data_IF_276215314635
#
_entry.id   IF_276215314635
#
_cell.length_a   1.000
_cell.length_b   1.000
_cell.length_c   1.000
_cell.angle_alpha   90.00
_cell.angle_beta   90.00
_cell.angle_gamma   90.00
#
_symmetry.space_group_name_H-M   'P 1'
#
loop_
_entity.id
_entity.type
_entity.pdbx_description
1 polymer ?
#
# COMPACT_ATOMS: atom_id res chain seq x y z
N UNK A 1 11.95 -0.32 -9.65
CA UNK A 1 11.23 -1.21 -10.38
C UNK A 1 10.07 -0.14 -10.91
N UNK A 2 9.05 -0.30 -11.44
CA UNK A 2 8.28 -0.21 -12.27
C UNK A 2 6.28 -1.31 -12.11
N UNK A 3 5.68 -0.46 -10.89
CA UNK A 3 4.03 -1.57 -10.53
C UNK A 3 3.78 -0.39 -11.27
N UNK A 4 2.59 -1.21 -11.69
CA UNK A 4 1.29 -1.11 -12.22
C UNK A 4 0.01 -1.32 -10.76
N UNK A 5 -0.73 -0.36 -11.10
CA UNK A 5 -1.62 -0.40 -9.63
C UNK A 5 -3.00 -1.25 -10.49
N UNK A 6 -2.18 -2.57 -10.65
CA UNK A 6 -3.43 -3.43 -10.92
C UNK A 6 -4.92 -3.78 -9.79
N UNK A 7 -5.83 -4.56 -10.19
CA UNK A 7 -6.42 -4.59 -9.56
C UNK A 7 -6.56 -5.23 -7.81
N UNK A 8 -5.61 -6.01 -7.89
CA UNK A 8 -4.67 -6.33 -6.10
C UNK A 8 -4.85 -5.47 -5.42
N UNK A 9 -4.22 -4.89 -5.77
CA UNK A 9 -3.58 -3.10 -5.13
C UNK A 9 -4.69 -2.41 -4.89
N UNK A 10 -5.61 -2.31 -5.86
CA UNK A 10 -6.53 -1.07 -5.99
C UNK A 10 -7.80 -2.11 -5.00
N UNK A 11 -7.67 -3.17 -4.82
CA UNK A 11 -8.45 -3.54 -3.88
C UNK A 11 -7.80 -3.53 -2.63
N UNK A 12 -7.25 -3.36 -1.77
CA UNK A 12 -6.45 -2.95 -0.74
C UNK A 12 -6.66 -2.02 -0.38
N UNK A 13 -6.36 -0.25 -1.83
CA UNK A 13 -6.06 1.00 -1.30
C UNK A 13 -7.90 0.78 -1.41
N UNK A 14 -8.93 0.63 -1.96
CA UNK A 14 -10.06 0.44 -1.61
C UNK A 14 -10.68 0.52 -0.03
N UNK A 15 -10.38 -1.00 0.20
CA UNK A 15 -10.66 -1.17 1.66
C UNK A 15 -10.05 0.07 2.73
N UNK A 16 -8.84 0.03 2.51
CA UNK A 16 -8.50 1.72 3.56
C UNK A 16 -9.34 3.07 3.32
N UNK A 17 -9.58 3.37 2.15
CA UNK A 17 -10.27 4.02 1.80
C UNK A 17 -12.42 4.01 2.28
N UNK A 18 -12.77 2.97 2.33
CA UNK A 18 -13.80 2.77 2.46
C UNK A 18 -13.80 2.45 4.27
N UNK A 19 -12.97 2.48 5.15
CA UNK A 19 -12.83 2.49 6.49
C UNK A 19 -13.07 4.15 7.11
N UNK A 20 -12.92 4.93 6.22
CA UNK A 20 -12.98 6.44 6.20
C UNK A 20 -12.55 6.67 7.67
N UNK A 21 -11.40 5.97 8.31
CA UNK A 21 -10.08 6.37 9.60
C UNK A 21 -9.53 7.45 9.25
N UNK A 22 -9.69 8.59 10.00
CA UNK A 22 -8.21 9.26 9.86
C UNK A 22 -6.61 8.56 10.44
N UNK A 23 -5.65 9.34 9.94
CA UNK A 23 -4.13 8.81 10.67
C UNK A 23 -4.32 8.52 11.73
N UNK A 24 -4.68 9.46 12.73
CA UNK A 24 -4.50 9.18 13.74
C UNK A 24 -5.45 7.97 14.40
N UNK A 25 -6.49 7.76 14.02
CA UNK A 25 -7.52 6.64 14.27
C UNK A 25 -6.74 5.04 13.70
N UNK A 26 -6.09 5.36 12.42
CA UNK A 26 -5.14 4.36 11.62
C UNK A 26 -3.74 4.07 13.02
N UNK A 27 -3.30 5.03 13.60
CA UNK A 27 -2.34 5.05 14.47
C UNK A 27 -2.07 4.40 15.88
N UNK A 28 -3.79 4.36 16.12
CA UNK A 28 -4.32 3.63 17.05
C UNK A 28 -4.75 1.88 16.78
N UNK A 29 -4.80 1.47 15.66
CA UNK A 29 -4.95 -0.25 15.63
C UNK A 29 -3.95 -0.54 14.43
N UNK A 30 -2.86 0.44 14.78
CA UNK A 30 -1.45 0.12 13.71
C UNK A 30 -1.38 -1.11 13.76
N UNK A 31 -0.65 -2.18 12.68
CA UNK A 31 -0.25 -3.11 11.55
C UNK A 31 -0.17 -3.17 10.59
N UNK A 32 1.41 -3.38 11.09
CA UNK A 32 2.17 -3.22 9.63
C UNK A 32 1.99 -4.65 8.58
N UNK A 33 1.23 -5.29 8.96
CA UNK A 33 0.68 -7.06 7.72
C UNK A 33 -0.72 -6.66 7.70
N UNK A 34 -1.25 -6.18 7.96
CA UNK A 34 -3.24 -6.20 7.96
C UNK A 34 -3.75 -6.52 6.40
N UNK A 35 -3.41 -6.19 5.53
CA UNK A 35 -3.49 -6.11 4.21
C UNK A 35 -2.40 -7.33 3.64
N UNK A 36 -3.03 -8.73 3.34
CA UNK A 36 -2.44 -9.89 3.27
C UNK A 36 -3.07 -10.49 1.84
N UNK A 37 -2.59 -10.38 0.74
CA UNK A 37 -2.67 -11.01 -1.06
C UNK A 37 -1.84 -11.92 -1.45
N UNK A 38 -2.32 -12.42 -2.85
CA UNK A 38 -1.27 -13.81 -2.97
C UNK A 38 0.33 -12.64 -3.10
N UNK A 39 0.33 -11.32 -3.57
CA UNK A 39 1.31 -11.00 -4.31
C UNK A 39 1.62 -9.38 -3.05
N UNK A 40 0.74 -9.13 -2.04
CA UNK A 40 1.06 -7.55 -1.58
C UNK A 40 1.15 -8.29 0.11
N UNK A 41 1.98 -7.70 0.70
CA UNK A 41 2.04 -7.57 2.33
C UNK A 41 1.87 -6.34 3.03
N UNK A 42 1.16 -5.44 3.81
CA UNK A 42 1.49 -4.61 4.29
C UNK A 42 0.40 -3.83 4.94
N UNK A 43 0.22 -3.02 5.96
CA UNK A 43 -0.46 -2.05 6.38
C UNK A 43 0.07 -0.64 7.00
N UNK A 44 -0.31 -0.22 8.32
CA UNK A 44 -0.10 1.16 8.14
C UNK A 44 1.02 1.38 9.28
N UNK A 45 1.90 2.22 9.18
CA UNK A 45 3.06 2.49 9.85
C UNK A 45 2.92 3.72 10.87
N UNK A 46 2.93 3.45 12.22
CA UNK A 46 2.68 4.74 12.79
C UNK A 46 3.69 5.46 13.59
N UNK A 47 5.03 5.20 13.08
CA UNK A 47 6.21 5.69 13.02
C UNK A 47 6.63 6.70 11.38
N UNK A 48 6.20 6.72 10.58
CA UNK A 48 6.03 6.83 9.51
C UNK A 48 4.65 7.89 8.99
N UNK A 49 3.65 7.24 9.49
CA UNK A 49 2.46 8.09 9.42
C UNK A 49 2.07 7.83 7.85
N UNK A 50 2.28 6.49 7.02
CA UNK A 50 2.05 6.08 6.07
C UNK A 50 1.59 4.51 5.83
N UNK A 51 0.92 4.45 4.43
CA UNK A 51 1.24 2.71 4.55
C UNK A 51 2.04 2.02 3.98
N UNK A 52 2.72 1.14 4.51
CA UNK A 52 4.18 0.32 4.07
C UNK A 52 3.80 -0.86 3.31
N UNK A 53 3.89 -1.41 2.26
CA UNK A 53 3.99 -2.63 1.50
C UNK A 53 5.56 -3.01 0.87
N UNK A 54 5.21 -4.74 1.23
CA UNK A 54 5.97 -5.30 0.39
C UNK A 54 5.05 -5.57 -0.85
N UNK A 55 5.74 -5.67 -2.14
CA UNK A 55 5.05 -6.44 -3.47
C UNK A 55 6.29 -7.88 -3.63
N UNK A 56 5.65 -8.70 -4.00
CA UNK A 56 6.58 -9.94 -4.43
C UNK A 56 6.53 -9.76 -5.89
N UNK A 57 7.25 -9.97 -6.73
CA UNK A 57 7.12 -10.45 -8.11
C UNK A 57 6.90 -11.86 -8.51
N UNK A 58 6.79 -12.37 -9.73
CA UNK A 58 6.64 -13.68 -10.48
C UNK A 58 7.83 -14.21 -10.25
N UNK A 59 9.22 -14.08 -9.66
CA UNK A 59 10.34 -14.60 -9.21
C UNK A 59 10.72 -14.65 -7.51
N UNK A 60 9.41 -14.30 -6.84
CA UNK A 60 9.54 -14.00 -5.46
C UNK A 60 10.38 -13.01 -5.05
N UNK A 61 10.84 -12.24 -5.89
CA UNK A 61 11.75 -10.94 -5.45
C UNK A 61 10.85 -10.15 -4.50
N UNK A 62 11.25 -9.11 -3.25
CA UNK A 62 10.46 -8.79 -2.57
C UNK A 62 10.76 -6.76 -2.95
N UNK A 63 10.05 -6.01 -2.71
CA UNK A 63 9.89 -4.79 -3.17
C UNK A 63 9.41 -4.32 -1.95
N UNK A 64 9.70 -3.06 -2.26
CA UNK A 64 8.85 -2.07 -0.85
C UNK A 64 8.78 -0.78 -1.40
N UNK A 65 7.61 -0.53 -1.55
CA UNK A 65 6.65 1.25 -1.50
C UNK A 65 6.21 1.43 -0.13
N UNK A 66 5.89 2.98 -0.01
CA UNK A 66 4.79 3.65 0.73
C UNK A 66 4.02 4.26 -0.09
N UNK A 67 3.03 4.44 0.68
CA UNK A 67 1.95 5.66 0.02
C UNK A 67 1.13 6.22 1.03
N UNK A 68 0.99 7.56 0.76
CA UNK A 68 0.18 8.84 2.08
C UNK A 68 -0.94 8.45 1.61
N UNK A 69 -2.06 8.96 2.26
CA UNK A 69 -3.68 8.34 2.08
C UNK A 69 -4.24 9.38 1.00
N UNK A 70 -3.41 10.70 0.82
CA UNK A 70 -3.53 11.57 -0.07
C UNK A 70 -3.30 10.60 -1.50
N UNK A 71 -1.96 9.57 -1.81
CA UNK A 71 -1.46 8.78 -3.04
C UNK A 71 -2.03 7.69 -3.24
N UNK A 72 -2.82 7.42 -1.82
CA UNK A 72 -4.06 5.99 -2.15
C UNK A 72 -4.85 6.35 -3.19
N UNK A 73 -5.62 7.64 -3.09
CA UNK A 73 -6.43 8.87 -3.50
C UNK A 73 -6.30 8.89 -5.20
N UNK A 74 -4.96 9.61 -5.29
CA UNK A 74 -4.68 9.45 -6.40
C UNK A 74 -4.82 8.09 -7.40
N UNK A 75 -4.21 7.29 -6.37
CA UNK A 75 -3.96 6.00 -7.51
C UNK A 75 -5.01 5.20 -7.55
N UNK A 76 -6.58 5.72 -6.95
CA UNK A 76 -7.84 4.73 -6.30
C UNK A 76 -8.34 5.93 -7.62
N UNK A 77 -8.38 7.24 -8.10
CA UNK A 77 -8.72 7.94 -8.76
C UNK A 77 -8.62 7.68 -10.45
N UNK A 78 -7.28 6.88 -10.82
CA UNK A 78 -6.16 6.68 -11.64
C UNK A 78 -5.78 8.20 -12.23
N UNK A 79 -5.47 8.73 -11.72
CA UNK A 79 -4.72 9.60 -11.71
C UNK A 79 -3.09 9.11 -11.68
N UNK A 80 -2.74 8.63 -10.96
CA UNK A 80 -1.59 8.00 -10.83
C UNK A 80 -1.79 6.10 -11.16
N UNK A 81 -1.38 5.60 -12.25
CA UNK A 81 -1.59 3.93 -12.84
C UNK A 81 -0.39 3.60 -12.73
N UNK A 82 1.17 3.98 -12.45
CA UNK A 82 1.88 3.42 -12.12
C UNK A 82 2.74 4.05 -11.19
N UNK A 83 4.11 3.80 -10.61
CA UNK A 83 5.20 4.18 -10.00
C UNK A 83 6.31 3.29 -9.40
N UNK A 84 7.42 4.00 -9.09
CA UNK A 84 8.78 3.42 -8.87
C UNK A 84 8.04 2.94 -7.44
N UNK A 85 9.05 1.68 -7.34
CA UNK A 85 9.22 0.52 -5.84
C UNK A 85 10.73 0.58 -5.78
N UNK A 86 11.37 0.33 -4.70
CA UNK A 86 12.50 0.02 -4.29
C UNK A 86 12.83 -1.75 -4.06
N UNK A 87 14.10 -2.48 -4.60
CA UNK A 87 14.35 -3.65 -3.70
C UNK A 87 14.22 -3.64 -2.51
N UNK A 88 13.91 -4.53 -1.75
CA UNK A 88 13.88 -4.98 -0.70
C UNK A 88 15.53 -5.08 -0.20
N UNK A 89 16.21 -4.63 0.88
CA UNK A 89 17.11 -4.90 1.81
C UNK A 89 17.76 -5.84 2.39
#
# INVERSE_FOLDING_TARGET
MKLIANNELLEIFNDILNRKLALTEWSEIESCDEFQTDNFCGGFDATEMEFCFSYYDKNKTEYWFQKSMNEIKEIISGKVTEFEIRLAE
#
